data_IF_918709150067
#
_entry.id   IF_918709150067
#
_cell.length_a   1.000
_cell.length_b   1.000
_cell.length_c   1.000
_cell.angle_alpha   90.00
_cell.angle_beta   90.00
_cell.angle_gamma   90.00
#
_symmetry.space_group_name_H-M   'P 1'
#
loop_
_entity.id
_entity.type
_entity.pdbx_description
1 polymer ?
#
# COMPACT_ATOMS: atom_id res chain seq x y z
N UNK A 1 12.52 4.47 -7.83
CA UNK A 1 13.15 5.66 -6.94
C UNK A 1 12.41 6.48 -7.63
N UNK A 2 12.32 6.53 -8.84
CA UNK A 2 12.24 8.09 -10.08
C UNK A 2 10.62 7.82 -9.75
N UNK A 3 10.02 7.05 -9.52
CA UNK A 3 8.33 7.22 -9.66
C UNK A 3 7.73 7.91 -8.44
N UNK A 4 9.10 7.62 -7.19
CA UNK A 4 8.55 8.35 -5.67
C UNK A 4 9.18 9.93 -5.95
N UNK A 5 10.26 10.03 -6.06
CA UNK A 5 10.72 11.46 -5.87
C UNK A 5 10.33 12.53 -7.14
N UNK A 6 10.43 11.69 -8.36
CA UNK A 6 10.18 12.04 -10.03
C UNK A 6 11.45 12.19 -10.72
N UNK A 7 11.67 12.30 -12.06
CA UNK A 7 12.28 12.19 -13.07
C UNK A 7 14.00 13.00 -12.58
N UNK A 8 13.01 14.39 -12.48
CA UNK A 8 14.52 15.03 -12.08
C UNK A 8 15.33 15.25 -11.24
N UNK A 9 14.85 14.85 -9.50
CA UNK A 9 15.08 15.08 -8.63
C UNK A 9 16.33 13.44 -8.65
N UNK A 10 15.60 12.68 -9.35
CA UNK A 10 16.87 11.30 -9.57
C UNK A 10 17.82 11.60 -10.39
N UNK A 11 17.47 12.60 -11.81
CA UNK A 11 18.45 12.84 -12.58
C UNK A 11 19.76 13.70 -11.89
N UNK A 12 19.49 14.37 -10.41
CA UNK A 12 20.60 15.29 -9.79
C UNK A 12 20.94 14.61 -9.06
N UNK A 13 20.54 13.68 -7.95
CA UNK A 13 20.76 12.42 -7.53
C UNK A 13 22.17 11.53 -7.96
N UNK A 14 21.87 11.08 -9.14
CA UNK A 14 22.20 9.75 -9.90
C UNK A 14 23.68 11.05 -10.44
N UNK A 15 23.84 12.49 -10.88
CA UNK A 15 24.93 13.24 -11.67
C UNK A 15 25.82 13.48 -10.60
N UNK A 16 25.40 14.02 -9.19
CA UNK A 16 25.85 14.49 -8.04
C UNK A 16 26.50 13.43 -7.05
N UNK A 17 26.07 12.41 -7.01
CA UNK A 17 25.95 11.26 -6.03
C UNK A 17 25.59 11.61 -4.93
N UNK A 18 24.72 12.58 -4.62
CA UNK A 18 24.20 13.22 -3.60
C UNK A 18 23.20 12.36 -2.81
N UNK A 19 23.64 11.79 -1.42
CA UNK A 19 22.74 11.39 -0.36
C UNK A 19 21.57 11.55 0.53
N UNK A 20 20.76 11.25 0.32
CA UNK A 20 19.31 12.16 1.17
C UNK A 20 19.78 10.97 2.65
N UNK A 21 19.46 11.79 4.09
CA UNK A 21 19.07 11.63 5.10
C UNK A 21 17.67 11.00 5.03
N UNK A 22 17.57 10.79 6.19
CA UNK A 22 16.44 10.18 6.87
C UNK A 22 14.78 11.20 6.99
N UNK A 23 15.48 12.26 7.08
CA UNK A 23 14.21 13.54 6.98
C UNK A 23 14.16 14.04 5.70
N UNK A 24 14.79 13.94 4.97
CA UNK A 24 14.60 14.26 3.70
C UNK A 24 14.11 13.17 2.60
N UNK A 25 14.72 11.80 3.13
CA UNK A 25 13.76 10.19 2.62
C UNK A 25 11.99 10.44 2.85
N UNK A 26 11.69 10.88 3.87
CA UNK A 26 10.22 11.15 4.31
C UNK A 26 9.47 12.35 4.08
N UNK A 27 10.07 13.52 3.44
CA UNK A 27 9.43 14.36 3.05
C UNK A 27 9.66 14.69 1.23
N UNK A 28 10.39 13.47 0.80
CA UNK A 28 10.09 12.98 -0.28
C UNK A 28 9.33 11.73 -0.69
N UNK A 29 8.87 11.01 0.19
CA UNK A 29 8.11 10.11 0.27
C UNK A 29 9.19 8.66 -0.08
N UNK A 30 10.18 8.69 0.28
CA UNK A 30 10.92 7.56 -0.13
C UNK A 30 11.09 6.58 1.08
N UNK A 31 10.56 6.97 2.56
CA UNK A 31 9.92 6.46 3.65
C UNK A 31 8.76 7.12 3.91
N UNK A 32 7.57 6.12 4.15
CA UNK A 32 6.28 6.26 5.17
C UNK A 32 6.40 7.00 6.47
N UNK A 33 7.49 6.42 7.12
CA UNK A 33 7.78 6.43 8.63
C UNK A 33 9.25 7.06 8.95
N UNK A 34 9.32 8.18 9.96
CA UNK A 34 10.26 7.97 10.56
C UNK A 34 10.35 7.69 12.26
N UNK A 35 10.98 7.29 12.92
CA UNK A 35 11.11 6.50 14.43
C UNK A 35 12.48 6.84 14.84
N UNK A 36 12.99 7.05 16.34
CA UNK A 36 13.76 6.77 16.73
C UNK A 36 14.44 5.69 16.80
N UNK A 37 15.84 5.49 16.98
CA UNK A 37 16.93 4.18 16.68
C UNK A 37 16.26 3.05 17.20
N UNK A 38 16.16 1.84 16.95
CA UNK A 38 16.06 1.06 17.23
C UNK A 38 14.36 0.45 17.44
N UNK A 39 13.42 1.71 17.11
CA UNK A 39 12.32 1.23 17.10
C UNK A 39 11.70 1.32 15.44
N UNK A 40 12.42 1.18 14.45
CA UNK A 40 11.97 0.81 13.06
C UNK A 40 11.28 -0.71 13.51
N UNK A 41 11.69 -1.54 13.52
CA UNK A 41 10.99 -2.94 13.22
C UNK A 41 10.01 -3.62 14.05
N UNK A 42 9.98 -2.57 15.29
CA UNK A 42 8.50 -2.36 16.21
C UNK A 42 7.11 -1.83 15.51
N UNK A 43 7.66 -0.64 15.07
CA UNK A 43 6.54 -0.35 13.87
C UNK A 43 6.50 -1.47 12.78
N UNK A 44 7.15 -1.59 12.24
CA UNK A 44 6.97 -2.47 10.93
C UNK A 44 6.07 -3.91 11.10
N UNK A 45 6.76 -3.91 12.39
CA UNK A 45 5.54 -5.74 12.86
C UNK A 45 4.25 -5.01 13.43
N UNK A 46 4.08 -3.80 13.55
CA UNK A 46 2.56 -3.33 14.39
C UNK A 46 1.87 -2.79 13.22
N UNK A 47 2.52 -2.49 12.17
CA UNK A 47 1.82 -2.04 10.43
C UNK A 47 1.51 -3.39 10.35
N UNK A 48 2.39 -4.56 9.91
CA UNK A 48 2.40 -6.17 9.90
C UNK A 48 1.42 -6.38 9.72
N UNK A 49 0.80 -6.95 11.22
CA UNK A 49 0.08 -7.00 11.97
C UNK A 49 -1.82 -6.36 11.37
N UNK A 50 -1.35 -5.34 11.66
CA UNK A 50 -2.83 -4.60 11.14
C UNK A 50 -3.03 -4.92 9.45
N UNK A 51 -2.31 -4.82 8.80
CA UNK A 51 -2.49 -5.82 7.53
C UNK A 51 -2.93 -7.06 7.38
N UNK A 52 -2.63 -7.94 8.28
CA UNK A 52 -2.79 -9.11 8.50
C UNK A 52 -3.95 -9.33 9.11
N UNK A 53 -4.63 -8.28 9.39
CA UNK A 53 -6.03 -8.55 9.88
C UNK A 53 -7.00 -8.22 8.98
N UNK A 54 -6.50 -7.65 7.43
CA UNK A 54 -7.32 -7.45 6.46
C UNK A 54 -7.68 -8.97 5.81
N UNK A 55 -9.01 -8.72 4.75
CA UNK A 55 -9.61 -10.02 4.27
C UNK A 55 -8.20 -10.55 3.17
N UNK A 56 -7.88 -11.37 3.08
CA UNK A 56 -6.38 -11.86 2.33
C UNK A 56 -6.82 -11.54 1.04
N UNK A 57 -7.71 -11.96 0.18
CA UNK A 57 -7.87 -11.24 -0.83
C UNK A 57 -7.83 -9.97 -1.36
N UNK A 58 -8.09 -9.00 -0.62
CA UNK A 58 -8.21 -7.49 -0.41
C UNK A 58 -6.83 -7.33 -0.72
N UNK A 59 -6.28 -7.55 -0.26
CA UNK A 59 -4.63 -7.67 0.27
C UNK A 59 -3.77 -8.05 -0.86
N UNK A 60 -4.47 -8.99 -1.48
CA UNK A 60 -3.30 -9.25 -3.06
C UNK A 60 -4.01 -8.53 -3.87
N UNK A 61 -5.64 -8.29 -4.30
CA UNK A 61 -5.66 -6.95 -5.35
C UNK A 61 -4.97 -5.68 -5.03
N UNK A 62 -5.07 -5.23 -3.90
CA UNK A 62 -3.95 -4.11 -3.40
C UNK A 62 -2.79 -4.22 -3.93
N UNK A 63 -2.00 -5.26 -3.66
CA UNK A 63 -0.20 -5.12 -3.88
C UNK A 63 -0.10 -5.56 -5.36
N UNK A 64 -1.27 -6.27 -6.13
CA UNK A 64 -0.92 -6.84 -7.48
C UNK A 64 -1.67 -5.83 -8.50
N UNK A 65 -2.63 -4.93 -8.28
CA UNK A 65 -3.47 -4.10 -8.99
C UNK A 65 -2.87 -3.09 -9.05
N UNK A 66 -2.68 -1.81 -7.96
CA UNK A 66 -2.33 -0.34 -7.99
C UNK A 66 -0.81 -0.51 -9.06
N UNK A 67 0.00 -1.11 -8.68
CA UNK A 67 0.90 -0.44 -9.75
C UNK A 67 0.88 -1.10 -11.04
N UNK A 68 0.16 -1.50 -11.50
CA UNK A 68 -0.21 -2.02 -12.93
C UNK A 68 -1.07 -0.93 -13.44
N UNK A 69 -1.62 -1.01 -12.80
CA UNK A 69 -3.02 0.50 -13.37
C UNK A 69 -2.40 1.30 -13.16
N UNK A 70 -1.13 2.16 -12.45
CA UNK A 70 -0.59 2.81 -12.81
C UNK A 70 0.48 3.15 -14.20
N UNK A 71 0.49 1.82 -14.52
CA UNK A 71 1.24 1.43 -15.94
C UNK A 71 0.53 1.37 -17.13
N UNK A 72 -1.27 1.49 -17.03
CA UNK A 72 -1.95 1.50 -17.80
C UNK A 72 -2.71 3.04 -18.77
N UNK A 73 -2.82 2.54 -19.63
CA UNK A 73 -4.56 4.06 -20.22
C UNK A 73 -4.86 4.55 -19.08
N UNK A 74 -4.87 5.75 -19.18
CA UNK A 74 -6.37 5.90 -18.22
C UNK A 74 -7.73 5.58 -18.19
N UNK A 75 -8.23 5.11 -19.44
CA UNK A 75 -9.55 4.49 -19.67
C UNK A 75 -9.29 3.29 -19.12
N UNK A 76 -7.89 2.44 -19.22
CA UNK A 76 -8.02 0.79 -18.72
C UNK A 76 -7.45 0.34 -17.39
N UNK A 77 -6.66 1.56 -16.88
CA UNK A 77 -6.51 1.83 -15.48
C UNK A 77 -8.06 1.95 -14.66
N UNK A 78 -8.81 2.78 -14.86
CA UNK A 78 -10.03 2.84 -14.71
C UNK A 78 -11.09 1.61 -14.47
N UNK A 79 -11.03 1.22 -15.58
CA UNK A 79 -11.88 -0.11 -16.02
C UNK A 79 -11.14 -1.21 -15.14
N UNK A 80 -10.11 -1.47 -15.18
CA UNK A 80 -9.47 -2.83 -14.32
C UNK A 80 -9.58 -2.16 -12.52
N UNK A 81 -9.50 -0.75 -12.66
CA UNK A 81 -9.67 -0.35 -10.93
C UNK A 81 -11.27 -1.14 -10.33
N UNK A 82 -12.10 -0.30 -11.58
CA UNK A 82 -13.20 -0.54 -11.14
C UNK A 82 -13.89 -2.55 -10.95
N UNK A 83 -12.94 -3.16 -11.78
CA UNK A 83 -13.39 -4.47 -11.90
C UNK A 83 -12.46 -5.22 -10.06
N UNK A 84 -11.51 -4.73 -10.11
CA UNK A 84 -10.77 -5.15 -8.86
C UNK A 84 -11.40 -4.20 -7.52
N UNK A 85 -12.05 -3.60 -7.61
CA UNK A 85 -13.32 -3.00 -6.89
C UNK A 85 -14.19 -3.79 -6.54
N UNK A 86 -14.98 -4.50 -7.74
CA UNK A 86 -16.18 -4.97 -7.83
C UNK A 86 -15.72 -6.51 -7.59
N UNK A 87 -14.86 -7.26 -7.77
CA UNK A 87 -14.30 -8.65 -6.82
C UNK A 87 -14.03 -8.37 -5.16
N UNK A 88 -13.17 -7.24 -5.39
CA UNK A 88 -13.13 -6.76 -3.43
C UNK A 88 -14.36 -7.17 -2.91
N UNK A 89 -15.64 -6.58 -3.33
CA UNK A 89 -16.78 -6.40 -2.64
C UNK A 89 -17.38 -7.25 -2.58
N UNK A 90 -17.66 -8.49 -3.55
CA UNK A 90 -18.13 -9.74 -3.40
C UNK A 90 -17.61 -10.82 -3.35
N UNK A 91 -16.27 -10.73 -2.40
CA UNK A 91 -15.29 -11.37 -1.91
C UNK A 91 -16.18 -12.17 -0.52
N UNK A 92 -15.62 -13.45 0.06
CA UNK A 92 -16.58 -14.03 1.12
C UNK A 92 -15.83 -13.09 2.01
N UNK A 93 -14.59 -12.73 2.25
CA UNK A 93 -14.07 -11.62 2.65
C UNK A 93 -14.97 -9.82 3.30
N UNK A 94 -14.96 -9.88 1.90
CA UNK A 94 -16.32 -8.51 2.32
C UNK A 94 -17.35 -8.65 2.72
N UNK A 95 -18.14 -9.61 2.34
CA UNK A 95 -19.11 -10.87 3.29
C UNK A 95 -19.50 -10.59 4.60
N UNK A 96 -17.75 -11.28 5.12
CA UNK A 96 -17.43 -11.36 6.53
C UNK A 96 -17.43 -10.44 7.17
N UNK A 97 -16.68 -9.45 6.49
CA UNK A 97 -16.35 -7.86 6.94
C UNK A 97 -17.57 -7.16 7.38
N UNK A 98 -18.58 -6.84 6.37
CA UNK A 98 -19.69 -6.60 7.04
C UNK A 98 -20.83 -7.09 7.45
N UNK A 99 -21.01 -8.52 7.69
CA UNK A 99 -21.61 -9.22 8.82
C UNK A 99 -20.89 -8.65 9.89
N UNK A 100 -19.92 -9.14 10.18
CA UNK A 100 -19.21 -8.77 11.54
C UNK A 100 -19.13 -7.24 11.90
N UNK A 101 -19.37 -6.00 11.21
CA UNK A 101 -19.51 -5.26 11.66
C UNK A 101 -21.10 -4.76 12.04
N UNK A 102 -22.18 -5.20 11.09
CA UNK A 102 -23.44 -5.06 11.50
C UNK A 102 -23.53 -5.93 13.11
N UNK A 103 -22.91 -6.89 13.08
CA UNK A 103 -23.05 -8.21 14.48
C UNK A 103 -22.08 -7.34 15.42
N UNK A 104 -21.20 -6.05 15.21
CA UNK A 104 -20.44 -5.57 16.56
C UNK A 104 -19.47 -7.06 16.77
N UNK A 105 -18.71 -7.32 15.97
CA UNK A 105 -17.80 -8.36 16.01
C UNK A 105 -16.47 -7.97 15.82
N UNK A 106 -15.72 -8.54 16.08
CA UNK A 106 -14.46 -8.97 15.24
C UNK A 106 -14.92 -9.43 13.99
N UNK A 107 -13.84 -9.57 12.37
CA UNK A 107 -14.46 -10.37 11.32
C UNK A 107 -13.82 -11.44 11.50
N UNK A 108 -13.65 -12.69 10.76
CA UNK A 108 -13.42 -13.90 11.11
C UNK A 108 -12.74 -14.18 9.53
N UNK A 109 -11.52 -13.53 8.89
CA UNK A 109 -11.28 -14.08 7.41
C UNK A 109 -10.71 -15.67 7.52
N UNK A 110 -11.45 -16.57 6.80
CA UNK A 110 -10.92 -17.63 6.32
C UNK A 110 -9.15 -17.32 5.45
N UNK A 111 -8.39 -18.22 6.04
CA UNK A 111 -7.09 -17.98 5.32
C UNK A 111 -7.05 -18.87 4.34
#
# INVERSE_FOLDING_TARGET
VGRIIGADRMREMMLTGRSYGAEDGLAMGLAHYAVEEGAALTLARKLARKVADNAPFSNYLMIQAIGRIGDMSRADGLFTESMAAAMAQTSEGAQEGLRAFLEKREPVFRK
#
